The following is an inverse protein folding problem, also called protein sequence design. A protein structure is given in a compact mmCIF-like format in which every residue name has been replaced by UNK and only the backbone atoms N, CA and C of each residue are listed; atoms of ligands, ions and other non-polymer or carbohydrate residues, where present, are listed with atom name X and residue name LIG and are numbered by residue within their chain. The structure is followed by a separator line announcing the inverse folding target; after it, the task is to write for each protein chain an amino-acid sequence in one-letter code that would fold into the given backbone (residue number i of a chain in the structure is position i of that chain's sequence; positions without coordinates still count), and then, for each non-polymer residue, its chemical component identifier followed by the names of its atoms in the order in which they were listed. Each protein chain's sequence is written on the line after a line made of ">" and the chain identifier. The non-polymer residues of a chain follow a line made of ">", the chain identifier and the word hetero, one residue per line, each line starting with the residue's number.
data_IF_689093099749
#
_entry.id   IF_689093099749
#
_cell.length_a   1.000
_cell.length_b   1.000
_cell.length_c   1.000
_cell.angle_alpha   90.00
_cell.angle_beta   90.00
_cell.angle_gamma   90.00
#
_symmetry.space_group_name_H-M   'P 1'
#
loop_
_entity.id
_entity.type
_entity.pdbx_description
1 polymer ?
#
# COMPACT_ATOMS: atom_id res chain seq x y z
N UNK A 1 15.98 30.31 -30.78
CA UNK A 1 16.59 29.01 -30.48
C UNK A 1 16.23 28.19 -30.03
N UNK A 2 16.44 27.06 -31.26
CA UNK A 2 15.64 25.59 -30.68
C UNK A 2 15.69 25.25 -29.14
N UNK A 3 14.73 25.02 -28.38
CA UNK A 3 15.78 24.67 -27.18
C UNK A 3 15.90 22.79 -27.29
N UNK A 4 16.45 22.29 -26.78
CA UNK A 4 16.93 21.00 -26.86
C UNK A 4 15.94 20.09 -26.06
N UNK A 5 15.06 19.33 -26.81
CA UNK A 5 14.33 18.69 -26.36
C UNK A 5 14.86 18.03 -24.98
N UNK A 6 14.62 18.26 -23.09
CA UNK A 6 15.52 17.33 -22.18
C UNK A 6 15.13 15.82 -22.75
N UNK A 7 16.30 14.40 -22.84
CA UNK A 7 15.89 12.82 -22.91
C UNK A 7 16.05 12.73 -22.00
N UNK A 8 15.06 12.15 -21.60
CA UNK A 8 14.94 10.74 -19.74
C UNK A 8 14.94 9.56 -20.70
N UNK A 9 15.46 8.22 -20.08
CA UNK A 9 15.16 7.03 -20.10
C UNK A 9 13.35 6.91 -19.92
N UNK A 10 13.17 7.47 -18.90
CA UNK A 10 11.97 7.36 -17.98
C UNK A 10 11.52 8.63 -17.14
N UNK A 11 9.94 8.93 -17.37
CA UNK A 11 9.44 9.60 -16.51
C UNK A 11 8.62 8.94 -15.81
N UNK A 12 8.57 9.86 -14.57
CA UNK A 12 7.57 8.98 -13.83
C UNK A 12 6.32 9.92 -12.73
N UNK A 13 5.41 9.88 -13.19
CA UNK A 13 4.26 10.86 -12.69
C UNK A 13 3.81 10.44 -11.75
N UNK A 14 4.33 11.19 -11.03
CA UNK A 14 3.38 11.20 -9.07
C UNK A 14 4.83 10.09 -8.70
N UNK A 15 5.07 10.96 -7.41
CA UNK A 15 6.13 11.20 -6.38
C UNK A 15 5.56 10.54 -4.83
N UNK A 16 4.59 9.59 -5.13
CA UNK A 16 3.90 8.49 -3.85
C UNK A 16 4.91 7.61 -3.87
N UNK A 17 4.30 6.78 -2.54
CA UNK A 17 5.90 6.09 -1.92
C UNK A 17 6.05 4.62 -3.44
N UNK A 18 5.21 4.51 -4.09
CA UNK A 18 5.75 3.75 -5.54
C UNK A 18 6.39 4.12 -6.41
N UNK A 19 5.61 5.74 -6.87
CA UNK A 19 6.35 6.66 -7.56
C UNK A 19 7.85 6.79 -7.26
N UNK A 20 8.10 7.20 -6.22
CA UNK A 20 9.35 7.24 -5.24
C UNK A 20 10.39 5.90 -5.52
N UNK A 21 9.92 4.44 -5.34
CA UNK A 21 10.30 3.55 -4.79
C UNK A 21 10.19 3.26 -6.66
N UNK A 22 9.74 3.46 -7.14
CA UNK A 22 10.08 2.91 -8.62
C UNK A 22 11.39 3.71 -9.16
N UNK A 23 11.33 5.05 -8.83
CA UNK A 23 12.91 6.18 -9.50
C UNK A 23 14.09 5.73 -8.68
N UNK A 24 13.91 4.73 -7.41
CA UNK A 24 14.81 4.58 -6.65
C UNK A 24 15.13 3.23 -7.29
N UNK A 25 14.49 2.13 -7.96
CA UNK A 25 14.43 1.00 -8.51
C UNK A 25 15.48 1.14 -9.96
N UNK A 26 14.84 1.59 -10.63
CA UNK A 26 15.50 2.19 -12.04
C UNK A 26 16.36 3.05 -12.22
N UNK A 27 16.33 4.16 -11.30
CA UNK A 27 17.89 4.89 -10.83
C UNK A 27 18.77 3.98 -10.58
N UNK A 28 18.96 2.89 -9.45
CA UNK A 28 19.64 1.57 -9.13
C UNK A 28 20.17 0.82 -10.35
N UNK A 29 19.15 0.85 -11.11
CA UNK A 29 19.68 -0.20 -12.88
C UNK A 29 20.42 0.55 -13.45
N UNK A 30 20.49 2.11 -13.28
CA UNK A 30 21.39 3.00 -14.51
C UNK A 30 20.45 3.66 -15.32
N UNK A 31 19.36 3.66 -15.51
CA UNK A 31 18.39 4.11 -16.43
C UNK A 31 18.34 5.57 -15.53
N UNK A 32 18.32 6.79 -16.86
CA UNK A 32 18.65 8.47 -16.85
C UNK A 32 16.72 8.48 -16.01
N UNK A 33 16.20 9.04 -15.03
CA UNK A 33 15.12 9.01 -14.48
C UNK A 33 14.75 10.53 -14.19
N UNK A 34 13.55 10.81 -14.53
CA UNK A 34 12.85 11.96 -14.08
C UNK A 34 11.30 11.70 -13.21
N UNK A 35 11.61 12.05 -12.08
CA UNK A 35 10.48 11.65 -11.42
C UNK A 35 9.58 12.90 -10.74
N UNK A 36 8.18 13.27 -11.35
CA UNK A 36 7.77 14.58 -11.19
C UNK A 36 6.44 14.32 -9.64
N UNK A 37 6.30 15.27 -8.68
CA UNK A 37 4.85 15.27 -8.49
C UNK A 37 4.53 16.37 -8.26
N UNK A 38 3.10 17.05 -7.88
CA UNK A 38 2.75 18.57 -7.65
C UNK A 38 3.26 18.85 -5.88
N UNK A 39 3.26 17.74 -5.10
CA UNK A 39 3.38 17.93 -3.49
C UNK A 39 4.78 17.50 -3.39
N UNK A 40 5.40 18.35 -2.52
CA UNK A 40 6.91 17.45 -2.12
C UNK A 40 6.18 16.67 -0.78
N UNK A 41 7.27 15.61 -0.50
CA UNK A 41 6.38 14.54 0.42
C UNK A 41 7.17 15.10 1.84
N UNK A 42 5.93 14.86 2.51
CA UNK A 42 6.48 15.33 4.15
C UNK A 42 6.64 13.83 4.68
N UNK A 43 7.54 14.33 5.27
CA UNK A 43 8.82 13.35 6.38
C UNK A 43 8.26 13.45 7.65
N UNK A 44 8.07 14.69 7.92
CA UNK A 44 8.08 14.72 9.49
C UNK A 44 6.81 14.81 9.72
N UNK A 45 6.50 13.41 10.61
CA UNK A 45 5.33 12.83 11.37
C UNK A 45 4.26 14.50 12.01
N UNK A 46 5.22 15.00 12.40
CA UNK A 46 4.37 16.26 13.38
C UNK A 46 3.61 17.13 12.63
N UNK A 47 3.98 17.55 11.19
CA UNK A 47 3.44 18.16 10.11
C UNK A 47 1.75 17.90 10.15
N UNK A 48 1.26 18.89 10.28
CA UNK A 48 -0.43 18.68 9.82
C UNK A 48 -0.50 18.21 8.41
N UNK A 49 -0.14 18.06 7.08
CA UNK A 49 0.08 17.58 5.54
C UNK A 49 0.81 15.50 5.86
N UNK A 50 0.98 15.10 7.07
CA UNK A 50 1.70 14.20 7.19
C UNK A 50 0.77 13.18 6.73
N UNK A 51 1.23 11.70 5.91
CA UNK A 51 0.38 10.63 5.89
C UNK A 51 0.85 9.61 6.88
N UNK A 52 0.35 9.83 8.18
CA UNK A 52 0.44 8.75 9.65
C UNK A 52 -0.35 7.73 9.38
N UNK A 53 -0.73 6.94 7.62
CA UNK A 53 -1.10 5.72 7.69
C UNK A 53 0.46 5.23 7.84
N UNK A 54 0.29 3.57 8.30
CA UNK A 54 1.49 2.62 7.81
C UNK A 54 1.38 1.80 6.68
N UNK A 55 2.36 0.91 6.78
CA UNK A 55 2.10 0.22 5.73
C UNK A 55 2.89 -1.28 6.38
N UNK A 56 2.23 -2.53 6.04
CA UNK A 56 3.25 -3.86 6.37
C UNK A 56 3.77 -4.06 5.12
N UNK A 57 5.15 -4.42 5.25
CA UNK A 57 5.59 -4.43 3.81
C UNK A 57 6.39 -6.38 3.66
N UNK A 58 5.35 -6.81 3.61
CA UNK A 58 5.52 -8.39 3.04
C UNK A 58 6.62 -8.78 2.30
N UNK A 59 7.19 -9.87 2.98
CA UNK A 59 8.63 -10.32 2.47
C UNK A 59 8.90 -10.37 1.26
N UNK A 60 8.25 -10.66 0.15
CA UNK A 60 8.55 -9.82 -1.13
C UNK A 60 9.13 -8.61 -1.38
N UNK A 61 8.01 -8.21 -0.80
CA UNK A 61 8.25 -6.53 -1.16
C UNK A 61 9.42 -6.13 -0.22
N UNK A 62 10.21 -6.23 1.31
CA UNK A 62 11.27 -6.49 2.02
C UNK A 62 12.08 -6.86 0.75
N UNK A 63 12.25 -7.89 0.13
CA UNK A 63 13.31 -8.69 -0.35
C UNK A 63 13.70 -7.51 -1.34
N UNK A 64 12.61 -7.08 -2.06
CA UNK A 64 12.45 -5.91 -3.32
C UNK A 64 13.31 -4.95 -2.96
N UNK A 65 13.02 -4.02 -1.84
CA UNK A 65 13.13 -3.22 -1.31
C UNK A 65 14.84 -3.42 -0.22
N UNK A 66 14.97 -4.60 -0.49
CA UNK A 66 16.37 -4.75 -0.37
C UNK A 66 17.33 -4.61 -0.82
N UNK A 67 16.64 -5.80 -2.31
CA UNK A 67 17.71 -5.36 -3.71
C UNK A 67 18.01 -4.18 -3.91
N UNK A 68 17.33 -3.36 -4.03
CA UNK A 68 16.93 -2.00 -4.22
C UNK A 68 17.82 -0.44 -3.63
N UNK A 69 18.31 -1.05 -2.37
CA UNK A 69 19.44 -0.52 -1.31
C UNK A 69 18.52 0.62 -0.66
N UNK A 70 17.43 -0.08 -0.32
CA UNK A 70 16.31 0.97 0.61
C UNK A 70 15.87 0.29 1.90
N UNK A 71 15.77 -1.04 2.13
CA UNK A 71 15.58 -1.79 3.41
C UNK A 71 16.38 -1.19 4.59
N UNK A 72 17.55 -1.21 3.95
CA UNK A 72 19.03 -0.78 5.38
C UNK A 72 18.45 0.37 5.79
N UNK A 73 18.07 1.15 4.89
CA UNK A 73 17.79 3.02 5.56
C UNK A 73 16.05 2.74 6.29
N UNK A 74 15.36 1.91 6.53
CA UNK A 74 14.22 1.92 7.37
C UNK A 74 14.02 0.48 8.36
N UNK A 75 15.09 -0.08 8.44
CA UNK A 75 14.77 -1.07 8.54
C UNK A 75 14.44 -1.33 10.10
N UNK A 76 15.10 -0.26 11.13
CA UNK A 76 15.43 0.08 12.60
C UNK A 76 14.18 0.44 13.57
N UNK A 77 13.15 1.38 12.30
CA UNK A 77 12.18 2.33 12.60
C UNK A 77 11.05 0.95 12.00
N UNK A 78 10.78 -0.06 11.77
CA UNK A 78 10.10 -1.02 11.21
C UNK A 78 9.33 -2.08 12.57
N UNK A 79 8.33 -2.78 12.65
CA UNK A 79 8.10 -4.12 13.80
C UNK A 79 8.03 -4.73 12.77
N UNK A 80 8.42 -5.95 13.57
CA UNK A 80 8.55 -6.85 12.42
C UNK A 80 6.73 -7.84 13.01
N UNK A 81 6.01 -8.46 12.09
CA UNK A 81 5.09 -9.10 12.17
C UNK A 81 5.00 -10.65 12.32
N UNK A 82 5.38 -11.09 13.41
CA UNK A 82 5.00 -12.76 14.06
C UNK A 82 4.03 -13.20 13.68
N UNK A 83 2.71 -12.57 14.36
CA UNK A 83 1.55 -13.62 14.47
C UNK A 83 0.85 -12.77 13.45
N UNK A 84 0.00 -12.71 13.40
CA UNK A 84 -1.24 -12.42 12.62
C UNK A 84 -2.75 -13.16 14.05
N UNK A 85 -3.37 -12.55 13.97
CA UNK A 85 -3.99 -12.42 15.41
C UNK A 85 -5.51 -12.18 15.04
N UNK A 86 -6.51 -13.16 14.64
CA UNK A 86 -7.76 -12.64 14.85
C UNK A 86 -8.67 -13.14 15.89
N UNK A 87 -9.61 -12.15 16.55
CA UNK A 87 -10.45 -11.89 17.09
C UNK A 87 -11.80 -12.00 17.15
N UNK A 88 -12.79 -12.72 17.31
CA UNK A 88 -13.88 -12.53 16.93
C UNK A 88 -14.95 -12.11 18.25
N UNK A 89 -15.24 -11.00 18.40
CA UNK A 89 -16.05 -10.48 19.58
C UNK A 89 -17.38 -10.09 19.36
N UNK A 90 -17.93 -10.42 18.31
CA UNK A 90 -19.60 -10.55 17.94
C UNK A 90 -20.25 -11.39 18.86
N UNK A 91 -19.96 -12.38 18.88
CA UNK A 91 -20.16 -13.37 20.01
C UNK A 91 -20.36 -13.07 21.52
N UNK A 92 -21.18 -14.22 22.33
CA UNK A 92 -20.68 -14.05 23.89
C UNK A 92 -19.25 -14.58 23.96
N UNK A 93 -18.90 -15.33 23.47
CA UNK A 93 -17.43 -15.91 23.69
C UNK A 93 -16.58 -14.91 22.77
N UNK A 94 -15.35 -15.05 23.25
CA UNK A 94 -14.46 -14.51 22.34
C UNK A 94 -13.52 -15.05 21.67
N UNK A 95 -13.91 -15.52 20.13
CA UNK A 95 -12.89 -16.16 19.69
C UNK A 95 -11.45 -15.98 19.35
N UNK A 96 -10.63 -16.36 19.07
CA UNK A 96 -9.18 -15.88 18.97
C UNK A 96 -8.68 -16.98 18.25
N UNK A 97 -8.27 -16.70 16.98
CA UNK A 97 -7.03 -18.08 16.20
C UNK A 97 -5.63 -16.59 16.17
N UNK A 98 -4.83 -17.47 15.91
CA UNK A 98 -3.47 -17.07 15.80
C UNK A 98 -2.85 -17.83 14.51
N UNK A 99 -2.28 -17.05 13.81
CA UNK A 99 -1.41 -17.96 12.44
C UNK A 99 -0.08 -16.85 12.68
N UNK A 100 0.84 -18.35 12.90
CA UNK A 100 1.95 -17.81 13.32
C UNK A 100 3.41 -17.86 11.98
N UNK A 101 3.87 -16.69 11.62
CA UNK A 101 4.79 -16.66 10.53
C UNK A 101 5.55 -18.19 10.27
N UNK A 102 5.87 -18.88 11.34
CA UNK A 102 6.84 -19.91 11.33
C UNK A 102 6.03 -20.94 11.05
N UNK A 103 4.89 -21.13 10.60
CA UNK A 103 4.30 -22.11 10.22
C UNK A 103 4.92 -22.61 8.63
N UNK A 104 4.91 -21.73 7.82
CA UNK A 104 5.54 -21.30 6.76
C UNK A 104 6.77 -20.94 6.15
N UNK A 105 7.58 -19.79 7.63
CA UNK A 105 8.74 -19.58 6.57
C UNK A 105 9.27 -19.09 8.56
N UNK A 106 10.95 -18.96 8.09
CA UNK A 106 12.06 -18.58 9.23
C UNK A 106 11.60 -17.10 9.95
N UNK A 107 11.11 -16.24 8.46
CA UNK A 107 11.26 -15.04 9.32
C UNK A 107 9.54 -14.44 9.26
N UNK A 108 9.32 -13.12 9.61
CA UNK A 108 7.95 -12.63 10.22
C UNK A 108 7.27 -12.38 8.72
N UNK A 109 5.95 -12.59 8.67
CA UNK A 109 4.85 -12.27 7.30
C UNK A 109 5.19 -10.89 6.77
N UNK A 110 5.95 -9.92 7.76
CA UNK A 110 5.95 -8.58 7.12
C UNK A 110 6.70 -7.62 8.38
N UNK A 111 7.19 -6.47 7.78
CA UNK A 111 7.51 -5.69 8.73
C UNK A 111 6.40 -4.31 8.46
N UNK A 112 5.95 -3.75 9.57
CA UNK A 112 4.95 -2.23 9.64
C UNK A 112 5.94 -1.33 10.22
N UNK A 113 5.91 -0.48 8.92
CA UNK A 113 6.41 1.03 9.02
C UNK A 113 5.64 2.35 8.78
N UNK A 114 5.53 3.16 9.23
CA UNK A 114 5.40 4.71 8.76
C UNK A 114 5.40 4.95 7.44
N UNK A 115 4.61 5.32 7.12
CA UNK A 115 4.52 6.27 5.35
C UNK A 115 6.09 7.07 5.47
N UNK A 116 5.78 8.38 6.33
CA UNK A 116 7.10 9.59 6.76
C UNK A 116 8.15 9.00 6.46
N UNK A 117 8.44 7.66 7.60
CA UNK A 117 10.35 7.53 7.58
C UNK A 117 10.54 6.81 5.94
N UNK A 118 9.21 5.72 5.46
CA UNK A 118 9.97 5.13 4.30
C UNK A 118 10.15 6.36 3.30
N UNK A 119 9.45 7.74 3.55
CA UNK A 119 9.02 8.74 2.38
C UNK A 119 10.76 9.42 2.74
N UNK A 120 11.00 9.31 3.82
CA UNK A 120 12.39 9.99 3.96
C UNK A 120 14.02 8.94 4.15
N UNK A 121 13.83 7.54 3.87
CA UNK A 121 14.11 6.49 3.44
C UNK A 121 14.70 6.62 1.72
N UNK A 122 13.46 7.01 1.03
CA UNK A 122 13.39 7.16 -0.38
C UNK A 122 13.78 8.42 -0.43
N UNK A 123 13.57 9.73 -0.24
CA UNK A 123 14.58 10.95 -0.24
C UNK A 123 15.71 10.48 0.14
N UNK A 124 16.46 10.15 0.90
CA UNK A 124 17.96 10.01 1.40
C UNK A 124 18.35 9.06 0.08
N UNK A 125 17.69 8.14 -0.20
CA UNK A 125 18.36 6.93 -1.51
C UNK A 125 18.47 7.82 -2.47
N UNK A 126 17.49 8.65 -2.91
CA UNK A 126 17.37 9.15 -4.18
C UNK A 126 18.28 10.47 -4.52
N UNK A 127 18.98 10.95 -3.40
CA UNK A 127 19.85 11.96 -3.02
C UNK A 127 21.37 11.44 -3.21
N UNK A 128 22.04 10.06 -3.63
CA UNK A 128 22.48 9.34 -3.72
C UNK A 128 22.66 8.67 -5.12
N UNK A 129 21.66 9.15 -5.78
CA UNK A 129 21.91 8.54 -7.18
C UNK A 129 21.26 9.59 -8.39
N UNK A 130 22.56 10.14 -8.88
CA UNK A 130 23.15 10.98 -9.66
C UNK A 130 22.00 10.83 -11.19
N UNK A 131 21.88 10.20 -11.78
CA UNK A 131 21.11 9.28 -12.39
C UNK A 131 19.57 9.63 -12.28
N UNK A 132 18.90 10.35 -11.33
CA UNK A 132 17.45 10.70 -10.62
C UNK A 132 17.58 11.91 -10.33
N UNK A 133 16.46 12.61 -11.15
CA UNK A 133 16.22 13.77 -10.95
C UNK A 133 14.46 13.71 -10.49
N UNK A 134 14.69 14.23 -8.99
CA UNK A 134 13.45 14.41 -8.46
C UNK A 134 12.51 15.88 -8.39
N UNK A 135 11.42 16.02 -8.69
CA UNK A 135 10.92 17.69 -8.68
C UNK A 135 9.87 17.79 -8.02
N UNK A 136 9.86 17.90 -6.86
CA UNK A 136 8.57 18.19 -6.29
C UNK A 136 8.23 19.40 -6.31
N UNK A 137 6.78 19.96 -6.19
CA UNK A 137 6.12 20.84 -7.27
C UNK A 137 5.74 21.03 -8.65
N UNK A 138 5.96 20.01 -9.33
CA UNK A 138 6.03 20.00 -10.68
C UNK A 138 5.12 19.00 -11.31
N UNK A 139 3.54 19.04 -11.75
CA UNK A 139 3.33 18.16 -12.12
C UNK A 139 3.61 17.56 -13.88
N UNK A 140 3.05 16.52 -14.10
CA UNK A 140 2.57 16.38 -15.18
C UNK A 140 0.99 17.19 -15.81
N UNK A 141 1.28 17.87 -17.16
CA UNK A 141 0.10 18.54 -17.53
C UNK A 141 -0.17 17.40 -18.60
N UNK A 142 -0.06 17.07 -19.44
CA UNK A 142 -0.10 16.34 -20.57
C UNK A 142 1.36 15.20 -21.41
N UNK A 143 0.48 14.20 -21.82
CA UNK A 143 1.63 13.23 -22.27
C UNK A 143 0.96 13.21 -23.77
N UNK A 144 1.73 12.92 -25.25
CA UNK A 144 1.65 12.38 -26.17
C UNK A 144 2.46 11.42 -26.13
N UNK A 145 2.11 10.47 -27.28
CA UNK A 145 2.65 9.27 -27.64
C UNK A 145 3.13 9.15 -28.98
N UNK A 146 4.14 8.19 -29.00
CA UNK A 146 4.75 7.92 -30.98
C UNK A 146 5.59 6.57 -30.04
N UNK A 147 5.41 6.35 -31.45
CA UNK A 147 6.21 4.54 -31.44
C UNK A 147 7.63 4.33 -30.81
N UNK A 148 8.31 5.56 -31.07
CA UNK A 148 9.59 5.40 -30.40
C UNK A 148 9.60 6.34 -28.87
N UNK A 149 9.02 7.09 -28.69
CA UNK A 149 8.41 8.43 -27.45
C UNK A 149 7.97 8.47 -27.06
N UNK A 150 7.78 8.95 -25.66
CA UNK A 150 6.64 10.03 -25.21
C UNK A 150 7.00 11.18 -24.48
N UNK A 151 6.37 12.13 -24.85
CA UNK A 151 6.40 13.26 -24.88
C UNK A 151 5.18 13.72 -23.56
N UNK A 152 6.21 14.41 -22.96
CA UNK A 152 5.60 15.15 -21.81
C UNK A 152 6.00 16.75 -21.17
N UNK A 153 4.74 17.01 -20.73
CA UNK A 153 4.59 18.57 -20.70
C UNK A 153 4.38 18.44 -19.38
N UNK A 154 5.69 19.36 -18.86
CA UNK A 154 4.84 19.47 -17.16
C UNK A 154 4.79 20.95 -16.93
N UNK A 155 3.90 20.86 -15.66
CA UNK A 155 3.21 22.26 -15.34
C UNK A 155 4.69 23.86 -15.12
N UNK A 156 5.78 23.25 -15.21
CA UNK A 156 7.22 24.10 -15.63
C UNK A 156 6.92 24.69 -16.91
N UNK A 157 6.03 24.29 -17.95
CA UNK A 157 5.94 24.62 -19.60
C UNK A 157 7.46 23.70 -19.97
N UNK A 158 7.96 23.07 -19.38
CA UNK A 158 9.22 22.27 -20.32
C UNK A 158 8.26 21.24 -20.60
N UNK A 159 9.01 20.68 -21.93
CA UNK A 159 8.83 19.44 -22.15
C UNK A 159 9.89 18.26 -22.69
N UNK A 160 9.59 17.18 -22.05
CA UNK A 160 10.77 16.48 -21.57
C UNK A 160 10.14 15.10 -22.62
N UNK A 161 11.19 14.33 -23.49
CA UNK A 161 11.18 13.30 -23.92
C UNK A 161 11.48 11.93 -22.88
N UNK A 162 11.05 10.56 -23.50
CA UNK A 162 11.33 9.70 -22.47
C UNK A 162 10.87 8.36 -23.74
N UNK A 163 11.46 7.43 -22.94
CA UNK A 163 11.54 6.06 -23.72
C UNK A 163 9.91 5.75 -23.08
N UNK A 164 10.18 5.63 -21.53
CA UNK A 164 8.78 5.35 -20.84
C UNK A 164 8.50 6.16 -20.29
N UNK A 165 6.86 6.51 -20.35
CA UNK A 165 6.23 6.73 -19.48
C UNK A 165 5.73 6.09 -18.01
N UNK A 166 6.24 6.13 -17.26
CA UNK A 166 5.46 5.54 -15.76
C UNK A 166 4.04 6.40 -15.41
N UNK A 167 3.14 6.48 -15.27
CA UNK A 167 1.99 6.76 -14.17
C UNK A 167 1.63 6.24 -12.90
N UNK A 168 2.20 6.83 -12.06
CA UNK A 168 1.94 6.49 -10.44
C UNK A 168 1.09 7.64 -9.59
N UNK A 169 0.58 8.40 -10.55
CA UNK A 169 -0.33 9.44 -10.34
C UNK A 169 -1.91 9.58 -9.57
N UNK A 170 -1.83 8.12 -9.28
CA UNK A 170 -2.99 7.82 -8.31
C UNK A 170 -4.20 7.41 -8.66
N UNK A 171 -5.14 6.84 -7.90
CA UNK A 171 -6.61 6.58 -8.27
C UNK A 171 -7.58 6.82 -9.48
N UNK A 172 -7.11 8.52 -9.48
CA UNK A 172 -7.84 9.30 -10.28
C UNK A 172 -7.03 9.70 -11.80
N UNK A 173 -5.78 8.68 -12.01
CA UNK A 173 -4.88 9.10 -12.77
C UNK A 173 -5.19 10.12 -13.94
N UNK A 174 -4.63 10.94 -14.34
CA UNK A 174 -4.90 12.06 -15.26
C UNK A 174 -4.65 11.59 -16.64
N UNK A 175 -3.26 10.61 -16.36
CA UNK A 175 -2.63 9.69 -17.38
C UNK A 175 -3.10 8.49 -18.16
N UNK A 176 -4.13 8.06 -17.06
CA UNK A 176 -4.99 6.61 -17.15
C UNK A 176 -6.14 7.34 -18.44
N UNK A 177 -6.58 8.41 -17.77
CA UNK A 177 -7.87 9.19 -18.41
C UNK A 177 -7.50 9.15 -19.88
N UNK A 178 -6.17 9.91 -20.16
CA UNK A 178 -6.16 10.29 -21.46
C UNK A 178 -6.05 9.37 -22.58
N UNK A 179 -5.08 8.43 -21.95
CA UNK A 179 -4.78 7.09 -22.92
C UNK A 179 -6.28 6.81 -23.12
N UNK A 180 -7.68 7.24 -22.61
CA UNK A 180 -8.68 6.13 -22.93
C UNK A 180 -9.19 5.22 -22.11
N UNK A 181 -8.09 4.89 -20.88
CA UNK A 181 -8.02 2.80 -20.33
C UNK A 181 -9.31 3.70 -19.60
N UNK A 182 -10.43 2.70 -19.27
CA UNK A 182 -11.21 2.28 -18.50
C UNK A 182 -10.64 1.47 -17.27
N UNK A 183 -11.28 2.20 -15.71
CA UNK A 183 -11.34 1.44 -14.41
C UNK A 183 -12.51 0.99 -13.73
N UNK A 184 -12.61 -0.12 -13.78
CA UNK A 184 -13.91 -0.96 -12.99
C UNK A 184 -13.52 -0.36 -11.64
N UNK A 185 -14.56 0.49 -10.85
CA UNK A 185 -14.35 0.88 -9.25
C UNK A 185 -15.41 0.31 -9.18
N UNK A 186 -15.27 -0.12 -7.18
CA UNK A 186 -16.37 -0.64 -6.39
C UNK A 186 -16.13 0.69 -5.35
N UNK A 187 -17.40 1.07 -5.18
CA UNK A 187 -17.34 1.92 -3.78
C UNK A 187 -18.37 0.69 -2.63
N UNK A 188 -17.82 0.56 -1.27
CA UNK A 188 -18.09 -0.22 -0.31
C UNK A 188 -18.73 0.38 0.56
N UNK A 189 -19.14 2.00 0.66
CA UNK A 189 -19.90 2.72 1.52
C UNK A 189 -19.34 2.93 2.72
N UNK A 190 -18.12 2.77 2.58
CA UNK A 190 -17.38 2.37 3.64
C UNK A 190 -16.00 3.70 3.61
N UNK A 191 -15.77 3.77 5.44
CA UNK A 191 -14.43 4.98 5.47
C UNK A 191 -13.63 3.81 6.36
N UNK A 192 -12.18 3.99 5.89
CA UNK A 192 -11.29 3.41 7.16
C UNK A 192 -10.58 4.50 8.00
N UNK A 193 -11.14 4.57 8.96
CA UNK A 193 -10.16 5.22 10.08
C UNK A 193 -8.58 5.21 9.97
N UNK A 194 -7.50 5.77 9.92
CA UNK A 194 -6.15 5.52 10.36
C UNK A 194 -5.52 6.29 11.56
N UNK A 195 -4.91 5.87 12.28
CA UNK A 195 -4.11 6.43 13.64
C UNK A 195 -3.06 5.24 14.10
N UNK A 196 -2.61 6.10 14.65
CA UNK A 196 -1.92 5.85 16.30
C UNK A 196 -2.33 6.10 17.72
N UNK A 197 -1.87 4.61 18.68
CA UNK A 197 -2.24 4.48 19.73
C UNK A 197 -0.93 3.62 20.62
N UNK A 198 -0.91 4.41 21.57
CA UNK A 198 -0.09 4.11 22.63
C UNK A 198 -1.26 3.39 23.78
N UNK A 199 -0.39 2.06 24.10
CA UNK A 199 -1.07 0.94 24.99
C UNK A 199 -0.59 0.15 26.65
N UNK A 200 -1.07 -0.22 27.15
CA UNK A 200 -0.28 -0.31 28.19
C UNK A 200 0.16 -2.08 28.51
N UNK A 201 -0.26 -2.81 27.45
CA UNK A 201 -0.05 -4.27 26.76
C UNK A 201 0.76 -4.18 26.01
N UNK A 202 2.00 -4.80 26.32
CA UNK A 202 2.95 -5.18 24.98
C UNK A 202 2.09 -5.88 23.61
N UNK A 203 2.73 -5.67 22.47
CA UNK A 203 1.74 -5.99 21.49
C UNK A 203 3.08 -7.46 20.73
N UNK A 204 4.07 -7.71 21.28
CA UNK A 204 4.56 -9.30 21.05
C UNK A 204 4.73 -9.20 19.78
N UNK A 205 4.88 -8.42 18.84
CA UNK A 205 4.69 -8.74 17.48
C UNK A 205 3.79 -9.26 16.65
N UNK A 206 2.37 -9.06 17.02
CA UNK A 206 1.27 -9.72 17.12
C UNK A 206 0.53 -8.60 16.33
N UNK A 207 0.03 -9.02 15.03
CA UNK A 207 -0.74 -7.87 14.54
C UNK A 207 -2.16 -8.69 15.01
N UNK A 208 -3.24 -8.15 15.30
CA UNK A 208 -4.72 -8.46 15.76
C UNK A 208 -5.40 -7.71 15.09
N UNK A 209 -6.41 -8.22 14.30
CA UNK A 209 -7.40 -7.87 14.13
C UNK A 209 -8.90 -8.04 14.89
N UNK A 210 -9.91 -7.32 14.77
CA UNK A 210 -10.89 -7.34 16.18
C UNK A 210 -11.95 -7.20 15.21
N UNK A 211 -12.87 -8.60 15.28
CA UNK A 211 -14.24 -8.34 14.67
C UNK A 211 -14.94 -8.28 15.37
N UNK A 212 -15.40 -6.84 15.49
CA UNK A 212 -17.18 -6.79 16.30
C UNK A 212 -18.26 -6.16 15.64
N UNK A 213 -19.42 -5.54 15.75
CA UNK A 213 -20.06 -4.51 14.77
C UNK A 213 -19.43 -3.80 13.46
N UNK A 214 -19.62 -3.62 12.77
CA UNK A 214 -19.71 -2.84 11.49
C UNK A 214 -18.58 -3.23 10.48
N UNK A 215 -17.18 -3.52 11.12
CA UNK A 215 -16.17 -4.04 10.07
C UNK A 215 -14.75 -4.40 11.05
N UNK A 216 -13.79 -4.44 10.54
CA UNK A 216 -12.43 -4.96 11.21
C UNK A 216 -12.00 -3.92 11.59
N UNK A 217 -11.66 -3.80 13.12
CA UNK A 217 -10.58 -3.25 13.90
C UNK A 217 -9.16 -4.07 13.87
N UNK A 218 -8.16 -3.29 13.12
CA UNK A 218 -6.73 -3.94 13.48
C UNK A 218 -5.58 -3.10 13.65
N UNK A 219 -5.04 -3.76 15.25
CA UNK A 219 -3.51 -3.11 15.53
C UNK A 219 -2.57 -3.94 14.91
N UNK A 220 -1.59 -3.04 14.33
CA UNK A 220 -0.80 -3.48 13.80
C UNK A 220 1.02 -2.81 14.37
N UNK A 221 1.81 -3.55 15.19
CA UNK A 221 2.86 -3.14 16.01
C UNK A 221 3.63 -1.87 15.48
N UNK A 222 4.09 -1.27 16.42
CA UNK A 222 4.71 0.10 15.89
C UNK A 222 6.00 -0.35 17.05
N UNK A 223 7.10 0.28 16.34
CA UNK A 223 7.90 0.37 17.55
C UNK A 223 7.69 1.47 18.88
N UNK A 224 8.23 1.58 19.73
CA UNK A 224 7.69 2.28 21.06
C UNK A 224 7.61 3.61 20.76
N UNK A 225 6.31 4.46 21.80
CA UNK A 225 6.06 5.39 21.87
C UNK A 225 6.86 6.09 22.73
N UNK A 226 8.10 7.38 22.85
CA UNK A 226 8.14 8.00 24.16
C UNK A 226 8.02 6.79 25.37
N UNK A 227 8.73 5.76 25.10
CA UNK A 227 8.93 4.66 26.42
C UNK A 227 7.67 3.78 26.22
N UNK A 228 6.47 3.85 25.74
CA UNK A 228 5.39 2.84 25.98
C UNK A 228 5.15 2.37 24.61
N UNK A 229 4.61 0.83 24.85
CA UNK A 229 4.41 -0.12 23.40
C UNK A 229 3.05 1.03 22.56
N UNK A 230 3.30 0.85 21.22
CA UNK A 230 2.34 1.69 19.94
C UNK A 230 2.16 0.68 18.65
N UNK A 231 0.96 0.93 18.43
CA UNK A 231 0.36 0.33 17.70
C UNK A 231 -0.23 1.39 16.20
N UNK A 232 -0.10 1.17 15.09
CA UNK A 232 -1.03 1.45 14.18
C UNK A 232 -2.71 0.92 14.11
N UNK A 233 -2.96 2.14 14.07
CA UNK A 233 -4.91 1.37 13.58
C UNK A 233 -5.63 1.60 12.66
N UNK A 234 -6.23 0.84 11.84
CA UNK A 234 -7.00 0.74 10.52
C UNK A 234 -8.37 0.37 11.13
N UNK A 235 -9.47 1.04 11.73
CA UNK A 235 -10.66 0.69 11.70
C UNK A 235 -11.79 0.97 10.60
N UNK A 236 -12.42 -0.03 9.94
CA UNK A 236 -13.32 -0.24 8.66
C UNK A 236 -14.83 0.11 9.25
N UNK A 237 -15.41 0.81 9.22
CA UNK A 237 -16.88 1.21 9.34
C UNK A 237 -17.79 1.59 8.43
N UNK A 238 -19.05 2.03 8.41
CA UNK A 238 -19.59 2.27 7.86
C UNK A 238 -19.71 4.12 8.13
N UNK A 239 -19.61 4.68 6.81
CA UNK A 239 -19.17 6.66 6.86
C UNK A 239 -19.80 6.89 8.17
N UNK A 240 -20.79 7.18 8.43
CA UNK A 240 -21.85 7.74 9.35
C UNK A 240 -20.75 7.56 10.27
N UNK A 241 -20.62 6.43 11.12
CA UNK A 241 -19.81 5.41 12.37
C UNK A 241 -18.59 6.05 12.52
N UNK A 242 -17.91 6.35 11.35
CA UNK A 242 -16.42 6.66 11.20
C UNK A 242 -16.83 8.66 11.42
N UNK A 243 -17.66 8.94 10.69
CA UNK A 243 -17.68 10.49 10.92
C UNK A 243 -18.10 10.66 12.44
N UNK A 244 -18.97 9.91 12.86
CA UNK A 244 -19.62 10.12 14.42
C UNK A 244 -17.85 10.22 14.89
N UNK A 245 -17.12 8.96 15.13
CA UNK A 245 -15.81 8.61 15.77
C UNK A 245 -14.49 10.09 15.79
N UNK A 246 -14.96 10.80 14.34
CA UNK A 246 -13.67 11.40 13.83
C UNK A 246 -14.36 12.95 14.61
N UNK A 247 -15.65 12.95 15.37
CA UNK A 247 -16.21 14.08 15.75
C UNK A 247 -16.38 14.21 17.21
N UNK A 248 -15.87 13.22 17.81
CA UNK A 248 -15.71 12.72 19.47
C UNK A 248 -14.46 13.45 19.89
N UNK A 249 -14.58 13.91 21.63
CA UNK A 249 -13.45 13.95 22.15
C UNK A 249 -12.10 13.04 21.92
N UNK A 250 -11.28 13.38 22.19
CA UNK A 250 -9.89 12.20 22.56
C UNK A 250 -10.07 11.66 23.80
N UNK A 251 -11.00 11.94 24.70
CA UNK A 251 -11.44 11.00 25.76
C UNK A 251 -12.39 9.99 25.61
N UNK A 252 -14.07 10.43 24.76
CA UNK A 252 -14.95 9.55 24.27
C UNK A 252 -13.77 8.79 23.06
N UNK A 253 -13.06 9.01 22.48
CA UNK A 253 -12.47 8.47 21.29
C UNK A 253 -11.39 7.06 21.77
N UNK A 254 -10.86 7.59 22.43
CA UNK A 254 -10.05 6.90 23.59
C UNK A 254 -11.01 5.66 24.48
N UNK A 255 -11.94 5.83 25.19
CA UNK A 255 -12.71 5.26 25.11
C UNK A 255 -12.87 3.98 24.42
N UNK A 256 -13.90 4.75 23.22
CA UNK A 256 -14.58 4.01 22.54
C UNK A 256 -13.47 2.72 21.79
N UNK A 257 -12.06 3.25 21.33
CA UNK A 257 -11.66 2.39 20.50
C UNK A 257 -10.75 1.23 21.73
N UNK A 258 -11.03 1.61 22.98
CA UNK A 258 -10.49 0.67 23.98
C UNK A 258 -11.98 -0.43 23.76
N UNK A 259 -13.19 0.16 23.79
CA UNK A 259 -13.70 -1.12 23.76
C UNK A 259 -13.99 -1.82 22.34
N UNK A 260 -14.04 -0.99 21.76
CA UNK A 260 -13.84 -1.34 19.95
C UNK A 260 -12.59 -2.72 20.07
N UNK A 261 -11.45 -2.41 20.66
CA UNK A 261 -10.51 -3.31 20.86
C UNK A 261 -10.62 -4.63 21.79
N UNK A 262 -12.19 -5.04 21.79
CA UNK A 262 -12.06 -5.62 23.44
C UNK A 262 -11.15 -5.67 24.22
N UNK A 263 -10.29 -4.78 24.70
CA UNK A 263 -8.99 -4.67 25.64
C UNK A 263 -8.07 -5.47 25.19
N UNK A 264 -7.67 -6.09 24.25
CA UNK A 264 -6.64 -6.90 23.29
C UNK A 264 -5.31 -6.56 23.79
N UNK A 265 -4.84 -4.83 24.33
CA UNK A 265 -3.71 -4.29 25.28
C UNK A 265 -3.93 -3.46 25.51
N UNK A 266 -5.23 -3.38 26.21
CA UNK A 266 -5.63 -2.86 27.83
C UNK A 266 -5.98 -1.36 27.32
N UNK A 267 -5.71 -0.30 28.11
CA UNK A 267 -6.33 0.89 27.60
C UNK A 267 -5.23 1.48 26.37
N UNK A 268 -6.21 2.35 25.13
CA UNK A 268 -5.64 2.85 24.16
C UNK A 268 -5.79 4.09 23.99
N UNK A 269 -4.68 4.69 23.64
CA UNK A 269 -4.66 6.56 23.91
C UNK A 269 -4.26 6.70 22.53
N UNK A 270 -4.96 7.50 21.53
CA UNK A 270 -4.59 8.13 20.64
C UNK A 270 -3.06 9.10 20.65
N UNK A 271 -2.48 8.75 19.62
CA UNK A 271 -1.39 9.57 19.94
C UNK A 271 -1.26 10.21 18.10
N UNK A 272 -1.83 10.39 17.39
CA UNK A 272 -1.94 10.93 15.89
C UNK A 272 -3.20 11.43 16.04
N UNK A 273 -2.45 12.42 14.83
CA UNK A 273 -4.33 12.62 14.09
C UNK A 273 -5.18 11.57 13.01
N UNK A 274 -6.48 12.30 13.68
CA UNK A 274 -7.12 10.54 12.67
C UNK A 274 -7.77 11.06 11.33
N UNK A 275 -7.46 9.90 10.60
CA UNK A 275 -7.44 10.68 9.27
C UNK A 275 -8.21 9.32 8.86
N UNK A 276 -9.34 9.73 7.68
CA UNK A 276 -10.27 8.62 7.12
C UNK A 276 -10.22 8.99 5.64
N UNK A 277 -10.19 7.46 5.50
CA UNK A 277 -10.35 6.64 3.62
C UNK A 277 -11.61 6.59 3.09
N UNK A 278 -11.76 6.59 1.31
CA UNK A 278 -13.40 5.64 1.42
C UNK A 278 -12.20 4.40 0.77
N UNK A 279 -13.28 3.64 1.46
CA UNK A 279 -12.64 2.02 1.01
C UNK A 279 -13.61 1.85 -0.30
N UNK A 280 -12.77 1.85 -1.38
CA UNK A 280 -12.54 1.41 -3.14
C UNK A 280 -12.03 0.02 -3.22
N UNK A 281 -12.46 -0.53 -4.40
CA UNK A 281 -11.34 -1.29 -5.30
C UNK A 281 -11.47 -0.98 -6.15
N UNK A 282 -10.59 -0.57 -7.38
CA UNK A 282 -10.35 -0.25 -8.70
C UNK A 282 -9.64 -1.32 -9.48
N UNK A 283 -9.80 -1.28 -10.58
CA UNK A 283 -9.14 -2.22 -11.91
C UNK A 283 -9.24 -1.75 -13.20
N UNK A 284 -7.82 -1.57 -13.73
CA UNK A 284 -7.82 -0.64 -14.77
C UNK A 284 -7.91 -1.98 -15.82
N UNK A 285 -8.61 -1.90 -17.04
CA UNK A 285 -8.57 -2.74 -17.99
C UNK A 285 -7.33 -2.80 -18.43
N UNK A 286 -6.48 -2.04 -18.98
CA UNK A 286 -5.25 -2.35 -18.88
C UNK A 286 -3.91 -1.38 -18.19
N UNK A 287 -3.12 -2.37 -18.13
CA UNK A 287 -1.57 -1.57 -17.36
C UNK A 287 -0.83 -0.87 -18.04
N UNK A 288 -0.93 -0.58 -19.51
CA UNK A 288 -0.31 -0.01 -20.16
C UNK A 288 -0.89 1.00 -21.38
N UNK A 289 -0.67 1.79 -22.11
CA UNK A 289 -1.22 2.68 -23.21
C UNK A 289 0.52 2.48 -24.12
N UNK A 290 0.41 2.96 -25.44
CA UNK A 290 1.43 3.21 -25.84
C UNK A 290 2.96 4.21 -25.31
N UNK A 291 3.92 3.31 -24.95
CA UNK A 291 5.10 4.03 -24.24
C UNK A 291 5.11 4.52 -23.16
N UNK A 292 3.62 3.93 -22.26
CA UNK A 292 3.11 3.54 -20.80
C UNK A 292 3.01 2.56 -20.16
N UNK A 293 3.40 2.75 -18.71
CA UNK A 293 3.13 1.70 -17.53
C UNK A 293 2.28 2.28 -16.71
N UNK A 294 1.31 1.61 -16.49
CA UNK A 294 0.18 2.04 -14.74
C UNK A 294 0.53 1.18 -13.74
N UNK A 295 1.24 1.88 -13.03
CA UNK A 295 1.63 1.00 -11.75
C UNK A 295 0.32 1.25 -10.66
N UNK A 296 0.47 1.12 -9.46
CA UNK A 296 0.35 1.03 -8.14
C UNK A 296 -1.68 2.23 -8.19
N UNK A 297 -1.77 3.09 -8.10
CA UNK A 297 -3.28 3.17 -7.75
C UNK A 297 -3.78 3.64 -8.89
N UNK A 298 -2.59 4.06 -9.77
CA UNK A 298 -3.35 4.43 -11.20
C UNK A 298 -3.48 3.07 -11.82
N UNK A 299 -2.80 1.88 -11.50
CA UNK A 299 -3.66 0.14 -12.33
C UNK A 299 -4.53 -0.13 -11.49
N UNK A 300 -4.31 -0.25 -9.68
CA UNK A 300 -5.18 -0.96 -9.12
C UNK A 300 -5.33 -0.76 -7.98
N UNK A 301 -6.76 -0.46 -7.01
CA UNK A 301 -7.01 -0.48 -5.46
C UNK A 301 -7.69 -1.35 -4.91
N UNK A 302 -7.12 -1.96 -3.73
CA UNK A 302 -7.45 -2.79 -2.82
C UNK A 302 -7.87 -2.18 -1.60
N UNK A 303 -9.14 -2.75 -0.56
CA UNK A 303 -9.43 -2.30 0.53
C UNK A 303 -8.20 -2.33 1.37
N UNK A 304 -8.41 -2.08 2.66
CA UNK A 304 -6.95 -2.22 3.37
C UNK A 304 -7.02 -3.07 4.46
N UNK A 305 -7.31 -4.13 3.52
CA UNK A 305 -6.96 -5.47 4.11
C UNK A 305 -6.35 -6.59 4.22
N UNK A 306 -4.85 -6.94 5.31
CA UNK A 306 -3.83 -7.81 5.03
C UNK A 306 -2.52 -7.34 4.29
N UNK A 307 -2.71 -6.11 4.44
CA UNK A 307 -1.51 -5.12 3.88
C UNK A 307 -1.68 -5.02 2.31
N UNK A 308 -2.24 -5.55 1.58
CA UNK A 308 -2.19 -5.77 0.03
C UNK A 308 -1.81 -4.64 -0.76
N UNK A 309 -2.75 -3.69 -0.91
CA UNK A 309 -2.09 -2.57 -1.97
C UNK A 309 -0.79 -2.07 -2.10
N UNK A 310 -0.35 -1.78 -1.37
CA UNK A 310 1.43 -1.04 -1.67
C UNK A 310 2.14 -2.35 -1.79
N UNK A 311 2.03 -3.43 -1.08
CA UNK A 311 2.93 -4.98 -1.50
C UNK A 311 2.53 -5.35 -2.86
N UNK A 312 1.09 -5.02 -3.63
CA UNK A 312 0.67 -5.11 -5.05
C UNK A 312 2.18 -4.43 -5.69
N UNK A 313 1.34 -3.06 -5.40
CA UNK A 313 1.94 -1.73 -6.25
C UNK A 313 3.82 -2.41 -6.00
N UNK A 314 4.63 -2.78 -5.58
CA UNK A 314 5.80 -2.87 -5.48
C UNK A 314 5.87 -4.21 -6.22
N UNK A 315 5.18 -5.37 -6.37
CA UNK A 315 5.28 -5.96 -7.38
C UNK A 315 5.40 -6.16 -8.80
N UNK A 316 4.39 -4.76 -8.91
CA UNK A 316 4.22 -4.21 -10.41
C UNK A 316 5.63 -3.48 -11.04
N UNK A 317 6.44 -2.65 -9.56
CA UNK A 317 7.57 -2.07 -9.85
C UNK A 317 8.63 -3.03 -10.13
N UNK A 318 8.84 -4.22 -9.52
CA UNK A 318 9.43 -5.12 -9.51
C UNK A 318 9.39 -6.03 -10.85
N UNK A 319 8.36 -6.32 -11.60
CA UNK A 319 8.21 -7.53 -12.48
C UNK A 319 8.74 -6.00 -13.83
N UNK A 320 8.58 -4.98 -14.20
CA UNK A 320 8.42 -3.67 -14.60
C UNK A 320 10.15 -3.44 -14.88
N UNK A 321 10.87 -3.87 -13.54
CA UNK A 321 12.33 -3.42 -13.86
C UNK A 321 12.88 -4.94 -14.59
N UNK A 322 12.24 -5.68 -14.14
CA UNK A 322 13.21 -7.19 -14.36
C UNK A 322 13.06 -7.13 -16.21
N UNK A 323 11.73 -6.97 -16.91
CA UNK A 323 11.70 -6.85 -18.17
C UNK A 323 12.57 -5.54 -18.91
N UNK A 324 12.51 -4.32 -18.10
CA UNK A 324 13.44 -3.21 -18.65
C UNK A 324 14.63 -3.74 -18.55
N UNK A 325 15.54 -4.14 -16.87
CA UNK A 325 16.89 -4.94 -17.11
C UNK A 325 17.52 -5.97 -18.65
N UNK A 326 15.89 -6.58 -18.38
CA UNK A 326 16.26 -7.72 -19.62
C UNK A 326 16.38 -6.97 -20.84
N UNK A 327 15.92 -6.06 -21.00
CA UNK A 327 16.30 -5.61 -22.71
C UNK A 327 16.18 -3.98 -22.55
N UNK A 328 17.40 -3.40 -21.73
CA UNK A 328 17.48 -1.77 -21.70
C UNK A 328 17.04 -1.01 -23.08
N UNK A 329 17.29 -1.88 -24.56
CA UNK A 329 17.19 -0.95 -25.45
C UNK A 329 15.73 -0.94 -26.14
N UNK A 330 14.98 -1.67 -25.75
CA UNK A 330 13.28 -2.42 -25.88
C UNK A 330 12.11 -1.25 -24.70
N UNK A 331 12.75 -0.76 -23.56
CA UNK A 331 12.24 -0.02 -22.59
C UNK A 331 11.33 0.50 -23.20
N UNK A 332 9.97 0.76 -22.78
CA UNK A 332 8.64 1.43 -23.10
C UNK A 332 8.07 0.68 -24.35
N UNK A 333 8.97 -0.39 -25.31
CA UNK A 333 8.02 -1.02 -26.29
C UNK A 333 7.08 -1.46 -26.49
N UNK A 334 6.08 -2.04 -27.07
CA UNK A 334 4.87 -2.91 -26.38
C UNK A 334 4.64 -3.86 -26.39
N UNK A 335 5.82 -5.31 -27.20
CA UNK A 335 6.00 -6.06 -26.56
C UNK A 335 6.42 -6.06 -25.11
N UNK A 336 7.33 -5.40 -24.58
CA UNK A 336 7.58 -5.36 -22.97
C UNK A 336 6.23 -4.79 -22.36
N UNK A 337 5.68 -4.03 -22.49
CA UNK A 337 4.43 -3.39 -21.85
C UNK A 337 3.46 -4.36 -22.16
N UNK A 338 2.98 -5.35 -22.87
CA UNK A 338 2.23 -6.45 -23.32
C UNK A 338 2.83 -7.31 -22.06
N UNK A 339 4.09 -7.84 -22.19
CA UNK A 339 4.25 -8.75 -21.05
C UNK A 339 4.52 -8.60 -19.74
N UNK A 340 4.28 -7.22 -19.56
CA UNK A 340 4.27 -6.41 -18.44
C UNK A 340 2.74 -6.93 -17.75
N UNK A 341 1.82 -6.08 -18.65
CA UNK A 341 0.66 -6.69 -18.09
C UNK A 341 -0.08 -8.00 -18.19
N UNK A 342 0.75 -8.71 -19.33
CA UNK A 342 -0.04 -9.70 -19.04
C UNK A 342 0.89 -10.66 -17.59
N UNK A 343 1.93 -10.23 -17.02
CA UNK A 343 2.77 -10.64 -15.67
C UNK A 343 1.77 -10.42 -14.73
N UNK A 344 1.30 -9.01 -14.61
CA UNK A 344 0.87 -7.96 -13.11
C UNK A 344 -1.21 -8.45 -13.01
N UNK A 345 -1.76 -7.96 -14.30
CA UNK A 345 -2.99 -8.28 -14.40
C UNK A 345 -3.94 -8.86 -13.34
N UNK A 346 -3.64 -10.36 -14.22
CA UNK A 346 -4.08 -11.41 -13.60
C UNK A 346 -3.89 -11.14 -12.26
N UNK A 347 -2.72 -11.18 -11.44
CA UNK A 347 -2.60 -11.00 -10.52
C UNK A 347 -3.08 -10.16 -9.17
N UNK A 348 -3.24 -8.69 -9.92
CA UNK A 348 -3.63 -7.91 -9.66
C UNK A 348 -5.73 -8.12 -9.45
N UNK A 349 -5.98 -8.59 -10.49
CA UNK A 349 -7.25 -9.05 -10.88
C UNK A 349 -7.85 -9.75 -9.40
N UNK A 350 -7.02 -11.10 -9.20
CA UNK A 350 -7.26 -12.22 -7.94
C UNK A 350 -7.19 -11.53 -6.75
N UNK A 351 -6.77 -10.54 -6.68
CA UNK A 351 -6.06 -9.64 -5.27
C UNK A 351 -7.75 -8.92 -5.10
N UNK A 352 -7.83 -7.76 -6.22
CA UNK A 352 -9.06 -7.23 -6.13
C UNK A 352 -10.32 -8.20 -6.18
N UNK A 353 -10.43 -8.95 -6.44
CA UNK A 353 -11.77 -10.05 -6.06
C UNK A 353 -11.65 -10.59 -4.80
N UNK A 354 -10.33 -11.14 -4.22
CA UNK A 354 -10.68 -11.90 -2.99
C UNK A 354 -10.04 -10.86 -2.17
N UNK A 355 -10.02 -10.23 -1.86
CA UNK A 355 -9.87 -8.53 -0.88
C UNK A 355 -11.27 -7.87 -1.06
N UNK A 356 -11.95 -7.66 -1.95
CA UNK A 356 -13.34 -7.47 -1.99
C UNK A 356 -14.35 -8.61 -1.45
N UNK A 357 -13.84 -9.77 -1.73
CA UNK A 357 -14.63 -10.64 -1.27
C UNK A 357 -14.86 -11.12 0.31
N UNK A 358 -13.36 -10.28 0.83
CA UNK A 358 -13.37 -10.30 2.50
C UNK A 358 -13.89 -9.16 2.98
N UNK A 359 -14.03 -8.37 2.56
CA UNK A 359 -14.63 -6.69 3.06
C UNK A 359 -15.91 -7.15 2.58
N UNK A 360 -16.76 -8.10 2.05
CA UNK A 360 -18.10 -7.92 2.20
C UNK A 360 -17.93 -9.19 3.41
N UNK A 361 -17.16 -9.98 3.40
CA UNK A 361 -17.19 -11.10 4.35
C UNK A 361 -17.69 -10.46 6.16
N UNK A 362 -16.08 -9.29 6.61
CA UNK A 362 -16.49 -8.56 7.11
C UNK A 362 -17.66 -7.88 7.63
N UNK A 363 -18.23 -7.69 6.70
CA UNK A 363 -19.30 -6.48 7.08
C UNK A 363 -20.50 -7.24 7.78
N UNK A 364 -20.24 -8.55 7.12
CA UNK A 364 -21.72 -9.45 7.33
C UNK A 364 -22.55 -9.28 9.22
N UNK A 365 -23.21 -8.80 9.22
CA UNK A 365 -23.94 -8.97 10.16
C UNK A 365 -24.53 -9.48 10.65
N UNK A 366 -24.95 -9.77 12.37
CA UNK A 366 -26.24 -10.81 12.40
C UNK A 366 -25.70 -12.07 13.55
N UNK A 367 -26.53 -12.73 13.72
CA UNK A 367 -25.89 -14.12 14.53
C UNK A 367 -25.83 -15.66 13.49
N UNK A 368 -26.12 -15.80 12.72
CA UNK A 368 -25.92 -16.49 11.45
C UNK A 368 -24.52 -16.31 10.74
N UNK A 369 -24.14 -14.91 10.29
CA UNK A 369 -23.41 -14.25 9.90
C UNK A 369 -21.80 -14.81 10.73
N UNK A 370 -21.81 -14.58 11.98
CA UNK A 370 -21.18 -14.36 12.89
C UNK A 370 -20.58 -16.04 13.08
N UNK A 371 -21.37 -16.74 13.52
CA UNK A 371 -21.57 -17.39 13.30
C UNK A 371 -20.64 -18.75 12.47
N UNK A 372 -21.38 -18.51 11.02
CA UNK A 372 -20.50 -18.81 9.90
C UNK A 372 -18.87 -18.08 9.90
N UNK A 373 -18.43 -17.35 9.92
CA UNK A 373 -17.67 -16.60 10.10
C UNK A 373 -16.64 -17.67 11.04
N UNK A 374 -17.10 -17.37 12.45
CA UNK A 374 -16.40 -18.41 13.03
C UNK A 374 -16.58 -19.86 12.84
N UNK A 375 -17.06 -20.35 12.19
CA UNK A 375 -16.91 -21.71 11.70
C UNK A 375 -15.88 -22.21 10.42
N UNK A 376 -16.10 -21.60 9.91
CA UNK A 376 -15.00 -21.03 9.09
C UNK A 376 -13.54 -20.76 9.03
N UNK A 377 -13.50 -19.70 10.43
CA UNK A 377 -11.99 -19.67 11.09
C UNK A 377 -11.54 -20.21 11.75
N UNK A 378 -12.62 -21.50 12.42
CA UNK A 378 -11.99 -22.82 13.05
C UNK A 378 -11.29 -23.93 11.87
N UNK A 379 -12.23 -23.84 10.66
CA UNK A 379 -11.80 -24.92 9.91
C UNK A 379 -10.54 -24.67 9.42
N UNK A 380 -10.34 -23.12 8.81
CA UNK A 380 -9.33 -22.53 8.40
C UNK A 380 -7.52 -23.05 9.14
N UNK A 381 -8.24 -22.76 11.01
CA UNK A 381 -7.41 -22.80 11.64
C UNK A 381 -6.89 -24.53 11.77
N UNK A 382 -7.67 -25.31 11.93
CA UNK A 382 -7.66 -26.50 12.31
C UNK A 382 -7.11 -27.81 11.01
N UNK A 383 -6.91 -26.96 9.55
CA UNK A 383 -6.57 -28.10 8.52
C UNK A 383 -5.32 -27.24 8.26
N UNK A 384 -4.16 -27.25 8.74
CA UNK A 384 -2.90 -27.53 8.65
C UNK A 384 -2.51 -27.32 7.16
N UNK A 385 -2.77 -28.01 7.06
CA UNK A 385 -2.31 -28.03 4.86
C UNK A 385 -3.04 -26.33 4.31
N UNK A 386 -4.33 -26.43 4.18
CA UNK A 386 -5.25 -25.16 3.80
C UNK A 386 -4.87 -23.97 4.75
N UNK A 387 -4.18 -23.89 5.90
CA UNK A 387 -3.92 -22.98 6.77
C UNK A 387 -2.92 -22.36 6.15
N UNK A 388 -1.48 -23.45 6.24
CA UNK A 388 -0.31 -22.62 5.07
C UNK A 388 -0.55 -22.32 3.38
N UNK A 389 -1.33 -23.30 3.16
CA UNK A 389 -1.56 -22.51 2.02
C UNK A 389 -2.26 -21.31 1.69
N UNK A 390 -2.90 -20.74 2.75
CA UNK A 390 -3.70 -19.80 2.73
C UNK A 390 -2.76 -18.42 3.04
N UNK A 391 -2.08 -18.55 4.31
CA UNK A 391 -1.18 -18.27 4.36
C UNK A 391 0.05 -17.68 3.27
N UNK A 392 0.40 -18.13 2.66
CA UNK A 392 1.36 -18.20 1.47
C UNK A 392 0.85 -17.44 0.64
N UNK A 393 -0.80 -17.75 0.48
CA UNK A 393 -1.17 -16.73 -0.61
C UNK A 393 -1.36 -15.47 -0.26
N UNK A 394 -1.64 -15.48 0.64
CA UNK A 394 -1.72 -13.97 1.25
C UNK A 394 -0.40 -13.13 1.64
N UNK A 395 0.74 -13.79 1.59
CA UNK A 395 2.23 -13.22 1.68
C UNK A 395 2.34 -12.95 0.18
N UNK A 396 1.89 -13.50 -1.21
CA UNK A 396 1.92 -13.73 -2.73
C UNK A 396 3.31 -14.36 -2.96
N UNK A 397 3.73 -15.72 -1.73
CA UNK A 397 4.81 -16.41 -1.83
C UNK A 397 4.43 -17.85 -2.70
N UNK A 398 4.75 -18.14 -4.03
CA UNK A 398 4.21 -19.16 -4.97
C UNK A 398 4.79 -20.54 -4.41
#
# INVERSE_FOLDING_TARGET
>A
MKMMAIYKDIIISGGGIAGLTAAVAFGEAGFEVLCVDPTAPVTDRSHQGADLRTTAYLQPAQAFLQQIGLWPLVADRSAPLQIMRIVDAAGEALVRKDFNAADISDAPFGWNLGNWDMREGLLTRLGALPNVDFQPGISTISSQTRSTEARVTLSSSERVCCKMLIAADGRDSPIRRAAKIRAKRTDFGQLALSFAVSHDIQHENISTEVHKAGGPFTLVPLPDFNGKPSSAVVWMDRISAIKEMQSQSIEAFNAAITDRSAGVLGQLEVITARTAWPIISQLSDHFFAERTAFIAEAAHVVPPIGAQGLNLSLGDIEALLDLAKAAPAQIGEADMLKRYHQARRPIAQSRVLGVGALNRASKAEGPIAAKARALGLDAIHRITPLRRQLMQLGLGIR
#
